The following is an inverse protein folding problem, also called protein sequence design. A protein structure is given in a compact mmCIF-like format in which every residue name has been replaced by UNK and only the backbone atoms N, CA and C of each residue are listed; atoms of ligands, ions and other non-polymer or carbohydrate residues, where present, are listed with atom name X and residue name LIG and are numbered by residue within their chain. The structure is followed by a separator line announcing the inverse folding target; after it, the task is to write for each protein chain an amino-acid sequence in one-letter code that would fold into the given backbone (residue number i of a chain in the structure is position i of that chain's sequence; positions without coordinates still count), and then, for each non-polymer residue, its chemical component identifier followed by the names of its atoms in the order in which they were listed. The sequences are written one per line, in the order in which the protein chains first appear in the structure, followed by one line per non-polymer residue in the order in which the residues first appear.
data_IF_648543381799
#
_entry.id   IF_648543381799
#
_cell.length_a   1.000
_cell.length_b   1.000
_cell.length_c   1.000
_cell.angle_alpha   90.00
_cell.angle_beta   90.00
_cell.angle_gamma   90.00
#
_symmetry.space_group_name_H-M   'P 1'
#
loop_
_entity.id
_entity.type
_entity.pdbx_description
1 polymer ?
#
# COMPACT_ATOMS: atom_id res chain seq x y z
N UNK A 1 1.27 21.24 -3.37
CA UNK A 1 1.04 20.01 -2.68
C UNK A 1 2.06 18.71 -2.54
N UNK A 2 2.37 18.53 -1.45
CA UNK A 2 3.20 17.69 -1.48
C UNK A 2 2.69 16.14 -1.28
N UNK A 3 3.70 15.08 -2.05
CA UNK A 3 3.53 13.85 -2.51
C UNK A 3 4.86 12.87 -2.09
N UNK A 4 4.25 11.33 -1.98
CA UNK A 4 4.85 10.79 -1.29
C UNK A 4 4.92 9.80 -2.67
N UNK A 5 6.36 9.47 -3.42
CA UNK A 5 6.42 8.76 -4.36
C UNK A 5 7.72 7.93 -4.20
N UNK A 6 7.46 6.69 -4.63
CA UNK A 6 8.44 5.21 -4.19
C UNK A 6 8.43 4.71 -5.92
N UNK A 7 9.59 3.82 -6.52
CA UNK A 7 9.72 3.23 -7.30
C UNK A 7 10.33 1.68 -6.90
N UNK A 8 9.44 0.58 -7.10
CA UNK A 8 10.17 -0.86 -7.08
C UNK A 8 10.40 -1.72 -7.79
N UNK A 9 10.79 -2.12 -8.10
CA UNK A 9 10.65 -3.58 -9.41
C UNK A 9 10.59 -4.83 -8.64
N UNK A 10 9.67 -5.45 -9.08
CA UNK A 10 9.44 -6.52 -9.03
C UNK A 10 9.32 -8.01 -9.74
N UNK A 11 10.21 -9.13 -9.78
CA UNK A 11 10.36 -9.88 -10.48
C UNK A 11 9.29 -10.80 -10.90
N UNK A 12 7.56 -10.69 -11.72
CA UNK A 12 6.92 -11.20 -11.83
C UNK A 12 5.87 -10.86 -12.59
N UNK A 13 5.10 -11.27 -13.23
CA UNK A 13 4.13 -10.85 -14.02
C UNK A 13 3.16 -9.67 -13.78
N UNK A 14 2.73 -8.26 -14.54
CA UNK A 14 1.82 -7.52 -13.93
C UNK A 14 0.44 -7.58 -13.26
N UNK A 15 0.10 -8.93 -13.69
CA UNK A 15 -0.99 -9.75 -13.04
C UNK A 15 -0.43 -10.25 -11.89
N UNK A 16 0.43 -10.73 -11.45
CA UNK A 16 0.72 -11.25 -9.90
C UNK A 16 0.78 -9.75 -9.25
N UNK A 17 1.47 -8.57 -9.91
CA UNK A 17 1.12 -8.12 -8.51
C UNK A 17 -0.01 -7.32 -8.61
N UNK A 18 -0.65 -7.10 -9.78
CA UNK A 18 -2.05 -6.29 -9.63
C UNK A 18 -2.82 -7.13 -8.83
N UNK A 19 -3.08 -8.68 -8.99
CA UNK A 19 -3.61 -9.46 -7.76
C UNK A 19 -3.25 -9.52 -6.75
N UNK A 20 -1.95 -9.67 -5.87
CA UNK A 20 -1.29 -8.49 -4.82
C UNK A 20 -2.15 -7.35 -4.37
N UNK A 21 -2.44 -6.65 -5.35
CA UNK A 21 -2.69 -5.32 -4.85
C UNK A 21 -5.03 -4.80 -4.81
N UNK A 22 -5.13 -6.02 -5.45
CA UNK A 22 -6.50 -6.04 -5.77
C UNK A 22 -7.10 -6.78 -4.89
N UNK A 23 -6.83 -8.44 -4.27
CA UNK A 23 -7.31 -8.91 -3.41
C UNK A 23 -7.28 -8.99 -1.88
N UNK A 24 -8.62 -9.23 -1.28
CA UNK A 24 -7.68 -9.33 0.31
C UNK A 24 -7.17 -9.90 0.59
N UNK A 25 -6.70 -11.27 0.13
CA UNK A 25 -5.80 -12.32 0.63
C UNK A 25 -4.12 -11.50 0.33
N UNK A 26 -4.27 -10.96 -1.13
CA UNK A 26 -3.09 -10.57 -1.12
C UNK A 26 -2.71 -9.13 -0.81
N UNK A 27 -3.37 -8.33 -0.26
CA UNK A 27 -3.40 -7.25 0.41
C UNK A 27 -2.83 -7.93 1.88
N UNK A 28 -3.01 -8.47 2.69
CA UNK A 28 -3.11 -9.35 3.95
C UNK A 28 -1.27 -9.65 3.93
N UNK A 29 -1.04 -10.48 2.87
CA UNK A 29 0.13 -10.95 2.39
C UNK A 29 1.09 -10.70 2.70
N UNK A 30 0.93 -8.76 2.21
CA UNK A 30 2.13 -7.82 2.01
C UNK A 30 2.24 -6.02 3.34
N UNK A 31 0.81 -5.61 3.81
CA UNK A 31 0.76 -4.59 4.16
C UNK A 31 0.30 -4.70 5.59
N UNK A 32 -1.17 -5.59 5.61
CA UNK A 32 -1.54 -6.02 7.16
C UNK A 32 -2.14 -7.10 7.31
N UNK A 33 -2.36 -8.18 7.80
CA UNK A 33 -2.65 -9.24 8.43
C UNK A 33 -4.42 -9.31 8.61
N UNK A 34 -4.77 -8.08 9.09
CA UNK A 34 -6.18 -7.75 9.70
C UNK A 34 -6.70 -6.60 8.36
N UNK A 35 -7.17 -7.12 7.23
CA UNK A 35 -6.93 -6.84 6.17
C UNK A 35 -8.73 -7.18 5.83
N UNK A 36 -9.90 -6.60 5.98
CA UNK A 36 -11.13 -7.11 5.49
C UNK A 36 -11.95 -6.19 4.54
N UNK A 37 -12.89 -6.59 4.00
CA UNK A 37 -13.75 -5.09 2.89
C UNK A 37 -13.87 -5.74 2.17
N UNK A 38 -14.49 -4.77 1.12
CA UNK A 38 -14.80 -5.11 -0.40
C UNK A 38 -14.13 -4.65 -1.09
N UNK A 39 -13.01 -5.56 -2.26
CA UNK A 39 -12.24 -5.22 -3.61
C UNK A 39 -12.92 -4.12 -4.60
N UNK A 40 -14.15 -4.33 -4.54
CA UNK A 40 -14.59 -3.26 -5.20
C UNK A 40 -15.17 -1.76 -4.56
N UNK A 41 -15.34 -2.35 -3.07
CA UNK A 41 -15.65 -0.45 -2.67
C UNK A 41 -14.99 0.23 -1.65
N UNK A 42 -15.10 -0.15 -0.30
CA UNK A 42 -14.36 0.39 0.92
C UNK A 42 -13.61 -1.25 1.51
N UNK A 43 -12.28 -1.38 1.37
CA UNK A 43 -11.51 -2.07 2.45
C UNK A 43 -11.03 -1.52 3.90
N UNK A 44 -11.19 -1.87 4.65
CA UNK A 44 -10.23 -1.49 6.29
C UNK A 44 -9.37 -2.12 6.81
N UNK A 45 -7.98 -1.42 6.66
CA UNK A 45 -6.56 -2.31 7.14
C UNK A 45 -6.58 -1.85 8.58
N UNK A 46 -6.56 -2.41 9.12
CA UNK A 46 -6.19 -2.65 11.06
C UNK A 46 -5.23 -2.69 11.32
N UNK A 47 -3.97 -2.15 12.23
CA UNK A 47 -3.07 -2.47 13.02
C UNK A 47 -2.83 -3.17 14.26
N UNK A 48 -2.34 -3.99 14.56
CA UNK A 48 -2.50 -4.64 16.10
C UNK A 48 -1.69 -3.90 17.12
N UNK A 49 -0.31 -3.41 16.19
CA UNK A 49 0.66 -2.66 17.05
C UNK A 49 -0.13 -1.17 17.37
N UNK A 50 -1.24 -0.56 16.26
CA UNK A 50 -1.43 0.82 16.69
C UNK A 50 -3.07 0.70 17.70
N UNK A 51 -3.04 -0.12 18.84
CA UNK A 51 -3.94 -0.48 19.11
C UNK A 51 -5.39 -1.07 18.08
N UNK A 52 -5.26 -1.55 17.38
CA UNK A 52 -6.35 -1.74 16.79
C UNK A 52 -7.16 -0.78 15.72
N UNK A 53 -6.44 0.64 15.54
CA UNK A 53 -6.55 2.17 14.65
C UNK A 53 -5.75 1.10 13.15
N UNK A 54 -6.41 2.07 12.42
CA UNK A 54 -5.86 1.94 11.07
C UNK A 54 -6.91 3.03 9.76
N UNK A 55 -6.55 2.75 8.80
CA UNK A 55 -7.49 3.37 8.00
C UNK A 55 -8.51 2.43 6.86
N UNK A 56 -9.11 3.56 6.13
CA UNK A 56 -10.55 2.84 5.09
C UNK A 56 -9.81 3.45 3.77
N UNK A 57 -9.94 2.63 2.66
CA UNK A 57 -9.40 3.26 1.81
C UNK A 57 -10.70 2.76 0.80
N UNK A 58 -11.34 3.31 -0.26
CA UNK A 58 -11.96 3.65 -1.32
C UNK A 58 -11.78 2.81 -2.63
N UNK A 59 -12.08 1.84 -3.56
CA UNK A 59 -11.44 2.00 -4.83
C UNK A 59 -11.85 2.76 -5.51
N UNK A 60 -11.64 3.51 -6.32
CA UNK A 60 -11.79 4.81 -6.99
C UNK A 60 -11.66 3.60 -8.87
N UNK A 61 -10.34 2.92 -8.79
CA UNK A 61 -10.42 2.73 -10.45
C UNK A 61 -9.34 1.85 -10.30
N UNK A 62 -9.47 0.47 -11.22
CA UNK A 62 -8.69 -0.74 -11.46
C UNK A 62 -8.74 -0.93 -12.98
N UNK A 63 -7.32 -0.79 -13.48
CA UNK A 63 -6.91 -1.39 -15.32
C UNK A 63 -6.02 -2.74 -14.89
N UNK A 64 -6.64 -3.49 -14.73
CA UNK A 64 -5.71 -5.05 -14.88
C UNK A 64 -4.53 -4.94 -15.24
N UNK A 65 -3.25 -5.30 -14.43
CA UNK A 65 -1.72 -4.81 -14.74
C UNK A 65 -1.14 -3.68 -14.79
N UNK A 66 -2.46 -2.96 -14.54
CA UNK A 66 -1.74 -1.36 -14.97
C UNK A 66 -2.19 -0.16 -14.57
N UNK A 67 -2.89 -0.54 -13.49
CA UNK A 67 -3.17 0.75 -12.59
C UNK A 67 -3.75 0.10 -11.37
N UNK A 68 -3.62 0.69 -9.71
CA UNK A 68 -4.71 0.53 -8.74
C UNK A 68 -4.75 1.87 -8.31
N UNK A 69 -6.08 2.47 -7.93
CA UNK A 69 -6.27 3.99 -7.30
C UNK A 69 -7.12 3.68 -6.09
N UNK A 70 -6.81 3.92 -4.82
CA UNK A 70 -7.69 3.92 -3.71
C UNK A 70 -8.02 5.93 -3.45
N UNK A 71 -9.15 6.15 -2.85
CA UNK A 71 -8.98 6.96 -1.85
C UNK A 71 -9.05 7.13 -0.41
N UNK A 72 -8.06 7.81 0.36
CA UNK A 72 -8.46 7.77 1.55
C UNK A 72 -9.62 7.99 2.36
N UNK A 73 -10.66 7.29 3.29
CA UNK A 73 -11.81 7.94 3.53
C UNK A 73 -11.86 7.28 4.88
N UNK A 74 -11.13 7.19 5.59
CA UNK A 74 -11.10 7.07 6.89
C UNK A 74 -9.92 6.44 7.79
N UNK A 75 -9.15 7.27 9.07
CA UNK A 75 -8.15 7.17 9.22
C UNK A 75 -7.68 8.53 9.99
N UNK A 76 -6.14 8.78 10.28
CA UNK A 76 -5.71 10.13 10.48
C UNK A 76 -5.96 11.23 9.70
N UNK A 77 -6.41 12.25 10.11
CA UNK A 77 -6.56 13.72 9.47
C UNK A 77 -6.21 13.57 8.28
N UNK A 78 -4.61 13.89 8.42
CA UNK A 78 -3.82 14.14 7.21
C UNK A 78 -3.72 13.39 6.34
N UNK A 79 -4.70 12.03 6.30
CA UNK A 79 -4.68 10.77 4.94
C UNK A 79 -5.78 11.01 4.71
N UNK A 80 -7.41 11.60 5.01
CA UNK A 80 -8.23 11.60 4.57
C UNK A 80 -8.76 12.50 3.58
N UNK A 81 -9.00 12.13 2.10
CA UNK A 81 -8.90 12.88 1.19
C UNK A 81 -7.67 12.52 0.38
N UNK A 82 -6.33 12.08 1.00
CA UNK A 82 -5.11 11.77 -0.44
C UNK A 82 -5.78 10.16 -0.45
N UNK A 83 -4.74 10.54 -1.56
CA UNK A 83 -5.38 9.71 -2.97
C UNK A 83 -3.73 8.50 -3.19
N UNK A 84 -3.96 6.88 -2.96
CA UNK A 84 -2.93 5.93 -3.18
C UNK A 84 -2.85 5.51 -4.44
N UNK A 85 -1.66 5.56 -5.44
CA UNK A 85 -2.22 4.40 -6.66
C UNK A 85 -1.13 3.68 -6.95
N UNK A 86 -0.80 2.98 -7.58
CA UNK A 86 0.11 2.10 -8.05
C UNK A 86 -0.62 1.75 -9.92
N UNK A 87 0.65 2.63 -10.23
CA UNK A 87 0.94 2.58 -12.30
C UNK A 87 2.36 1.14 -11.77
N UNK A 88 1.22 -0.16 -12.72
CA UNK A 88 2.00 -1.19 -13.33
C UNK A 88 2.33 -1.28 -14.74
N UNK A 89 3.85 -1.67 -14.96
CA UNK A 89 4.59 -1.67 -15.99
C UNK A 89 5.69 -2.80 -16.36
N UNK A 90 5.61 -3.65 -17.25
CA UNK A 90 6.55 -4.47 -17.80
C UNK A 90 7.44 -4.06 -18.32
N UNK A 91 9.03 -4.61 -17.82
CA UNK A 91 10.45 -3.80 -18.14
C UNK A 91 11.10 -5.14 -18.11
N UNK A 92 11.60 -5.80 -19.09
CA UNK A 92 12.32 -7.05 -18.79
C UNK A 92 11.52 -8.14 -18.28
N UNK A 93 12.10 -8.61 -17.10
CA UNK A 93 12.15 -9.62 -16.11
C UNK A 93 10.82 -8.76 -14.68
N UNK A 94 11.14 -7.67 -14.90
CA UNK A 94 10.70 -6.50 -13.81
C UNK A 94 9.24 -6.22 -13.80
N UNK A 95 8.11 -6.41 -12.99
CA UNK A 95 7.34 -5.30 -13.04
C UNK A 95 7.68 -4.31 -12.35
N UNK A 96 7.65 -3.21 -12.93
CA UNK A 96 7.80 -1.67 -12.52
C UNK A 96 6.88 -1.45 -11.59
N UNK A 97 6.50 -1.06 -10.52
CA UNK A 97 5.71 -0.36 -9.49
C UNK A 97 6.13 1.49 -9.67
N UNK A 98 4.98 2.29 -9.65
CA UNK A 98 5.27 3.31 -9.31
C UNK A 98 4.09 4.05 -8.29
N UNK A 99 4.62 3.89 -7.17
CA UNK A 99 3.97 4.38 -5.81
C UNK A 99 3.83 5.82 -5.68
N UNK A 100 2.71 6.08 -5.56
CA UNK A 100 2.20 7.46 -5.30
C UNK A 100 1.04 7.72 -3.98
N UNK A 101 1.44 8.52 -3.33
CA UNK A 101 0.80 8.60 -1.78
C UNK A 101 0.53 10.45 -2.21
N UNK A 102 -0.93 11.14 -3.03
CA UNK A 102 -1.02 12.47 -2.96
C UNK A 102 -2.00 12.66 -2.27
N UNK A 103 -1.97 14.10 -2.43
CA UNK A 103 -3.00 15.20 -2.28
C UNK A 103 -2.46 15.56 -0.50
N UNK A 104 -1.33 15.78 0.16
CA UNK A 104 -1.44 15.39 1.02
C UNK A 104 -1.10 17.29 1.27
N UNK A 105 -1.91 18.09 2.43
CA UNK A 105 -1.97 19.28 3.04
C UNK A 105 -0.96 20.33 3.06
N UNK A 106 0.34 19.26 3.55
CA UNK A 106 1.60 20.18 3.99
C UNK A 106 2.51 18.61 4.63
N UNK A 107 3.68 19.34 4.35
CA UNK A 107 5.00 17.96 4.95
C UNK A 107 5.38 18.23 6.05
N UNK A 108 4.21 17.38 6.97
CA UNK A 108 4.09 17.71 8.52
C UNK A 108 5.17 16.04 9.03
N UNK A 109 5.97 16.18 9.88
CA UNK A 109 6.25 14.92 10.38
C UNK A 109 5.72 13.69 10.32
N UNK A 110 4.46 13.75 10.21
CA UNK A 110 3.85 12.46 10.04
C UNK A 110 4.24 11.60 8.44
N UNK A 111 4.17 12.59 7.50
CA UNK A 111 4.55 12.81 6.21
C UNK A 111 5.66 12.06 6.24
N UNK A 112 6.48 12.10 6.86
CA UNK A 112 7.70 11.29 6.96
C UNK A 112 8.09 10.37 7.40
N UNK A 113 7.45 10.13 8.46
CA UNK A 113 6.78 8.60 8.82
C UNK A 113 6.40 7.82 8.25
N UNK A 114 5.15 8.49 7.42
CA UNK A 114 4.61 7.14 6.32
C UNK A 114 5.56 7.55 5.23
N UNK A 115 6.36 8.09 4.74
CA UNK A 115 7.01 7.75 3.56
C UNK A 115 8.14 6.59 3.98
N UNK A 116 8.69 6.57 4.89
CA UNK A 116 9.45 5.58 5.46
C UNK A 116 8.88 4.12 5.47
N UNK A 117 7.09 4.45 5.85
CA UNK A 117 6.42 3.29 6.38
C UNK A 117 6.11 2.45 4.81
N UNK A 118 5.96 3.16 3.78
CA UNK A 118 5.38 3.10 2.85
C UNK A 118 6.25 2.45 2.23
N UNK A 119 7.78 2.53 2.20
CA UNK A 119 9.28 2.35 1.62
C UNK A 119 9.33 0.77 2.00
N UNK A 120 9.31 0.20 3.05
CA UNK A 120 9.10 -0.90 4.25
C UNK A 120 8.40 -1.89 3.08
N UNK A 121 7.31 -1.29 2.98
CA UNK A 121 6.03 -2.25 3.22
C UNK A 121 6.04 -2.45 1.55
N UNK A 122 6.10 -1.04 0.72
CA UNK A 122 6.88 -2.34 -0.93
C UNK A 122 7.84 -3.15 -0.92
N UNK A 123 8.75 -3.25 -0.18
CA UNK A 123 9.42 -4.38 0.23
C UNK A 123 9.25 -5.21 0.05
N UNK A 124 8.02 -5.31 1.33
CA UNK A 124 7.22 -6.77 1.73
C UNK A 124 6.07 -7.14 0.45
N UNK A 125 5.64 -6.49 -0.53
CA UNK A 125 5.04 -6.40 -1.54
C UNK A 125 6.06 -7.24 -2.43
N UNK A 126 7.36 -6.31 -2.62
CA UNK A 126 8.22 -7.17 -3.75
C UNK A 126 8.30 -8.77 -3.51
N UNK A 127 8.95 -9.00 -1.66
CA UNK A 127 8.89 -10.18 -1.36
C UNK A 127 7.97 -11.09 -1.31
N UNK A 128 6.29 -10.81 -1.28
CA UNK A 128 5.26 -11.54 -1.51
C UNK A 128 4.97 -11.73 -2.29
N UNK A 129 5.18 -11.23 -3.57
CA UNK A 129 5.20 -11.65 -4.80
C UNK A 129 6.34 -12.78 -5.58
N UNK A 130 7.07 -12.04 -4.93
CA UNK A 130 8.53 -12.69 -5.53
C UNK A 130 8.61 -14.94 -4.86
N UNK A 131 8.28 -14.65 -3.36
CA UNK A 131 8.72 -15.48 -3.04
C UNK A 131 7.17 -16.48 -2.38
N UNK A 132 5.86 -15.47 -2.32
CA UNK A 132 4.51 -16.14 -1.27
C UNK A 132 4.93 -15.66 0.03
N UNK A 133 6.03 -15.01 0.62
CA UNK A 133 6.00 -14.64 1.76
C UNK A 133 6.46 -13.32 1.99
N UNK A 134 5.29 -12.18 2.31
CA UNK A 134 6.00 -10.85 2.65
C UNK A 134 6.16 -10.70 4.34
N UNK A 135 6.36 -9.75 4.79
CA UNK A 135 6.43 -9.12 6.28
C UNK A 135 4.97 -7.78 6.95
N UNK A 136 3.98 -8.79 6.79
CA UNK A 136 2.56 -7.46 6.63
C UNK A 136 2.48 -7.46 8.31
N UNK A 137 2.18 -6.14 8.73
CA UNK A 137 1.90 -6.09 9.99
C UNK A 137 1.08 -6.62 10.32
N UNK A 138 1.60 -7.60 11.70
CA UNK A 138 2.33 -7.22 12.63
C UNK A 138 3.66 -7.50 12.48
N UNK A 139 4.37 -8.33 11.95
CA UNK A 139 5.56 -9.05 11.06
C UNK A 139 6.38 -7.74 10.49
N UNK A 140 5.62 -6.65 9.91
CA UNK A 140 6.90 -5.27 9.83
C UNK A 140 7.71 -5.01 10.06
N UNK A 141 8.80 -4.29 9.49
CA UNK A 141 9.84 -3.34 10.07
C UNK A 141 9.28 -2.62 11.03
N UNK A 142 9.23 -2.53 11.93
CA UNK A 142 9.22 -1.14 12.94
C UNK A 142 10.32 0.18 13.01
N UNK A 143 9.37 0.99 12.66
CA UNK A 143 10.85 2.16 11.70
C UNK A 143 10.84 3.34 13.00
N UNK A 144 9.74 3.55 13.78
CA UNK A 144 9.64 4.11 14.90
C UNK A 144 9.06 4.02 16.21
N UNK A 145 9.06 4.78 17.50
CA UNK A 145 8.25 4.39 18.44
C UNK A 145 7.10 4.99 18.58
N UNK A 146 6.26 5.26 17.37
CA UNK A 146 5.22 5.43 17.06
C UNK A 146 4.77 3.71 16.48
N UNK A 147 3.96 3.32 17.21
CA UNK A 147 3.24 1.80 16.48
C UNK A 147 1.53 2.04 16.85
#
# INVERSE_FOLDING_TARGET
MSDILHRVGVIASPKDVFTALTTIDGLAGWWTEDTVGDPDGVIQFRFATAGGDGFDMKVLETKPGELVRWEVVGGPEEWIGTHVSFELSQTDEYTIVLFKQAGWREPVEFMYHCSTKWATFLMSLKQYVETGKGEPAPHDVLVSNWH
#
